data_IF_643692462049
#
_entry.id   IF_643692462049
#
_cell.length_a   1.000
_cell.length_b   1.000
_cell.length_c   1.000
_cell.angle_alpha   90.00
_cell.angle_beta   90.00
_cell.angle_gamma   90.00
#
_symmetry.space_group_name_H-M   'P 1'
#
loop_
_entity.id
_entity.type
_entity.pdbx_description
1 polymer ?
#
# COMPACT_ATOMS: atom_id res chain seq x y z
N UNK A 1 19.80 23.15 3.22
CA UNK A 1 18.68 21.89 2.97
C UNK A 1 18.22 21.51 4.58
N UNK A 2 16.85 21.65 4.55
CA UNK A 2 16.74 21.96 5.95
C UNK A 2 15.90 20.79 6.11
N UNK A 3 16.21 19.52 6.76
CA UNK A 3 15.52 18.14 7.16
C UNK A 3 14.70 18.60 8.32
N UNK A 4 13.59 18.96 8.31
CA UNK A 4 12.44 18.81 9.04
C UNK A 4 12.00 17.50 9.39
N UNK A 5 12.34 17.32 10.73
CA UNK A 5 12.08 15.80 11.58
C UNK A 5 10.44 16.10 11.94
N UNK A 6 9.75 15.27 11.23
CA UNK A 6 8.14 15.27 11.25
C UNK A 6 7.87 13.98 12.45
N UNK A 7 8.23 14.16 13.36
CA UNK A 7 7.49 13.29 14.33
C UNK A 7 5.96 12.78 14.05
N UNK A 8 5.45 12.14 13.50
CA UNK A 8 4.01 12.08 14.10
C UNK A 8 3.39 11.46 14.89
N UNK A 9 2.66 12.05 15.33
CA UNK A 9 2.28 11.62 16.90
C UNK A 9 1.53 10.49 16.91
N UNK A 10 1.96 9.43 16.41
CA UNK A 10 1.89 7.75 16.20
C UNK A 10 1.85 7.39 17.58
N UNK A 11 0.55 7.32 18.56
CA UNK A 11 0.51 6.73 19.41
C UNK A 11 -0.10 5.39 19.57
N UNK A 12 0.53 4.55 19.08
CA UNK A 12 0.05 3.01 19.04
C UNK A 12 0.46 2.28 20.05
N UNK A 13 0.77 1.64 21.03
CA UNK A 13 0.90 0.57 21.64
C UNK A 13 1.02 -1.31 21.05
N UNK A 14 1.60 -1.86 20.58
CA UNK A 14 1.43 -2.98 20.59
C UNK A 14 0.62 -3.72 21.71
N UNK A 15 -0.18 -3.63 22.50
CA UNK A 15 -1.24 -3.94 23.31
C UNK A 15 -2.60 -3.54 23.35
N UNK A 16 -2.23 -2.78 22.53
CA UNK A 16 -3.85 -2.30 22.11
C UNK A 16 -4.20 -2.94 20.59
N UNK A 17 -3.38 -3.94 19.90
CA UNK A 17 -3.96 -4.37 18.61
C UNK A 17 -4.67 -5.26 19.10
N UNK A 18 -5.58 -5.82 18.27
CA UNK A 18 -6.71 -7.05 18.44
C UNK A 18 -7.20 -7.18 17.00
N UNK A 19 -7.25 -8.89 16.87
CA UNK A 19 -7.82 -9.34 15.44
C UNK A 19 -9.67 -8.55 15.29
N UNK A 20 -10.26 -7.99 16.56
CA UNK A 20 -11.48 -7.73 16.28
C UNK A 20 -12.04 -6.50 15.67
N UNK A 21 -10.31 -5.50 15.87
CA UNK A 21 -10.67 -3.88 15.02
C UNK A 21 -9.51 -3.38 15.10
N UNK A 22 -8.97 -3.25 13.88
CA UNK A 22 -7.62 -2.86 13.75
C UNK A 22 -7.57 -1.38 14.19
N UNK A 23 -6.89 -0.31 14.77
CA UNK A 23 -7.22 0.86 15.24
C UNK A 23 -5.91 1.60 14.03
N UNK A 24 -7.27 1.79 13.06
CA UNK A 24 -6.70 3.22 11.66
C UNK A 24 -6.30 4.14 11.90
N UNK A 25 -4.80 4.39 12.37
CA UNK A 25 -4.25 5.48 12.60
C UNK A 25 -3.69 6.97 11.34
N UNK A 26 -5.09 7.81 11.24
CA UNK A 26 -4.89 8.40 10.05
C UNK A 26 -4.43 10.24 10.18
N UNK A 27 -3.49 10.72 9.48
CA UNK A 27 -3.35 12.28 9.75
C UNK A 27 -3.60 13.02 8.14
N UNK A 28 -3.34 14.28 8.24
CA UNK A 28 -3.24 14.66 6.96
C UNK A 28 -2.76 14.18 5.40
N UNK A 29 -1.53 13.70 6.31
CA UNK A 29 -0.58 12.64 5.04
C UNK A 29 -0.66 11.36 4.95
N UNK A 30 -0.83 10.72 5.67
CA UNK A 30 -1.09 9.31 5.66
C UNK A 30 -1.97 8.53 6.12
N UNK A 31 -2.71 7.44 6.20
CA UNK A 31 -3.13 6.57 7.03
C UNK A 31 -2.27 5.35 7.11
N UNK A 32 -2.68 5.00 8.48
CA UNK A 32 -2.11 3.53 8.62
C UNK A 32 -2.71 2.68 8.94
N UNK A 33 -3.19 1.70 8.56
CA UNK A 33 -3.66 0.68 9.18
C UNK A 33 -2.85 -0.94 9.62
N UNK A 34 -3.04 -0.85 11.30
CA UNK A 34 -2.16 -2.33 11.01
C UNK A 34 -2.67 -3.69 10.79
N UNK A 35 -2.28 -4.70 10.48
CA UNK A 35 -3.45 -5.85 9.85
C UNK A 35 -2.86 -6.51 11.03
N UNK A 36 -3.52 -7.44 12.17
CA UNK A 36 -3.25 -8.20 13.01
C UNK A 36 -3.27 -9.84 12.13
N UNK A 37 -2.18 -10.48 11.59
CA UNK A 37 -2.11 -11.58 10.84
C UNK A 37 -1.63 -12.90 12.22
N UNK A 38 -3.15 -13.88 12.68
CA UNK A 38 -2.81 -14.77 13.11
C UNK A 38 -2.44 -15.88 12.41
N UNK A 39 -1.04 -17.00 12.61
CA UNK A 39 -0.87 -17.99 12.31
C UNK A 39 -1.32 -19.34 11.99
N UNK A 40 -3.04 -19.34 12.09
CA UNK A 40 -3.72 -20.50 12.76
C UNK A 40 -4.01 -20.86 11.38
N UNK A 41 -2.77 -21.61 11.09
CA UNK A 41 -3.21 -22.62 9.84
C UNK A 41 -4.12 -22.80 9.40
N UNK A 42 -5.32 -22.62 8.14
CA UNK A 42 -6.20 -23.47 7.66
C UNK A 42 -5.42 -24.19 6.49
N UNK A 43 -5.35 -25.52 6.79
CA UNK A 43 -5.08 -26.41 5.85
C UNK A 43 -5.67 -27.28 6.33
N UNK A 44 -7.04 -27.59 5.39
CA UNK A 44 -7.62 -29.32 5.53
C UNK A 44 -7.08 -30.01 4.91
N UNK A 45 -6.42 -30.77 5.32
CA UNK A 45 -6.31 -32.57 4.52
C UNK A 45 -6.64 -33.74 5.79
N UNK A 46 -6.68 -34.48 5.18
CA UNK A 46 -7.47 -35.57 5.68
C UNK A 46 -6.78 -36.60 6.60
N UNK A 47 -7.61 -37.13 7.92
CA UNK A 47 -7.00 -38.12 8.31
C UNK A 47 -6.41 -39.48 8.15
N UNK A 48 -5.06 -39.78 8.57
CA UNK A 48 -4.82 -41.43 8.82
C UNK A 48 -4.22 -41.43 9.86
N UNK A 49 -4.51 -42.28 10.74
CA UNK A 49 -4.26 -42.64 12.08
C UNK A 49 -3.18 -43.66 11.93
N UNK A 50 -2.07 -43.55 13.08
CA UNK A 50 -1.68 -45.06 13.78
C UNK A 50 -0.46 -44.18 14.72
N UNK A 51 -0.41 -43.83 15.94
CA UNK A 51 0.25 -45.09 17.09
C UNK A 51 1.49 -44.94 17.12
N UNK A 52 2.67 -44.46 18.18
CA UNK A 52 2.51 -44.59 19.78
C UNK A 52 3.66 -43.98 20.54
N UNK A 53 3.47 -44.07 22.04
CA UNK A 53 4.13 -42.07 22.42
C UNK A 53 5.46 -42.60 22.64
N UNK A 54 6.38 -41.52 23.15
CA UNK A 54 7.60 -41.30 23.44
C UNK A 54 8.13 -40.15 24.40
N UNK A 55 8.05 -40.35 25.87
CA UNK A 55 8.36 -39.47 26.90
C UNK A 55 8.80 -38.12 26.50
N UNK A 56 8.88 -37.25 26.07
CA UNK A 56 9.88 -36.14 26.45
C UNK A 56 8.94 -34.93 26.77
N UNK A 57 9.05 -34.07 27.83
CA UNK A 57 8.79 -33.13 28.23
C UNK A 57 7.73 -32.07 27.64
N UNK A 58 6.84 -32.00 28.08
CA UNK A 58 5.49 -30.85 28.00
C UNK A 58 6.03 -29.46 27.49
N UNK A 59 6.39 -29.57 26.06
CA UNK A 59 6.81 -27.71 26.22
C UNK A 59 5.68 -27.10 26.10
N UNK A 60 5.93 -26.21 27.49
CA UNK A 60 4.52 -25.09 27.79
C UNK A 60 4.03 -24.49 26.73
N UNK A 61 2.89 -24.48 26.27
CA UNK A 61 2.14 -24.17 25.00
C UNK A 61 2.67 -22.34 25.15
N UNK A 62 3.64 -21.99 24.67
CA UNK A 62 3.95 -20.68 24.25
C UNK A 62 2.29 -20.31 23.13
N UNK A 63 1.82 -19.48 23.39
CA UNK A 63 1.23 -18.41 22.27
C UNK A 63 1.73 -18.35 21.16
N UNK A 64 0.98 -18.77 20.13
CA UNK A 64 1.70 -18.19 18.28
C UNK A 64 2.07 -17.12 18.68
N UNK A 65 3.29 -16.54 18.08
CA UNK A 65 3.67 -15.04 17.71
C UNK A 65 2.64 -14.08 17.26
N UNK A 66 2.13 -13.16 17.30
CA UNK A 66 1.01 -12.59 16.55
C UNK A 66 2.01 -11.82 15.69
N UNK A 67 2.09 -11.49 14.51
CA UNK A 67 2.05 -11.28 13.37
C UNK A 67 1.57 -9.96 13.21
N UNK A 68 2.37 -8.68 12.94
CA UNK A 68 1.29 -7.51 12.75
C UNK A 68 2.11 -6.97 11.03
N UNK A 69 0.97 -6.99 10.07
CA UNK A 69 1.20 -5.96 9.12
C UNK A 69 0.74 -4.45 9.03
N UNK A 70 1.24 -3.45 7.94
CA UNK A 70 1.14 -2.42 7.91
C UNK A 70 0.73 -1.89 6.37
N UNK A 71 -0.37 -1.46 6.53
CA UNK A 71 -1.20 -1.03 5.59
C UNK A 71 -0.96 0.53 5.42
N UNK A 72 -0.04 1.18 4.46
CA UNK A 72 0.04 2.40 4.43
C UNK A 72 -0.82 3.39 3.19
N UNK A 73 -1.60 3.88 3.12
CA UNK A 73 -1.91 4.72 2.13
C UNK A 73 -2.01 6.73 1.99
N UNK A 74 -1.47 6.74 1.01
CA UNK A 74 -1.79 8.53 1.26
C UNK A 74 -3.10 8.82 0.85
N UNK A 75 -3.51 10.13 1.33
CA UNK A 75 -4.82 10.67 0.80
C UNK A 75 -4.44 10.93 -0.53
N UNK A 76 -5.78 11.28 -1.49
CA UNK A 76 -5.68 11.68 -3.22
C UNK A 76 -5.07 12.80 -3.19
N UNK A 77 -3.70 12.94 -3.70
CA UNK A 77 -3.40 14.21 -4.18
C UNK A 77 -3.78 14.76 -5.46
N UNK A 78 -3.65 16.42 -5.31
CA UNK A 78 -4.18 17.57 -5.56
C UNK A 78 -3.35 17.36 -6.98
N UNK A 79 -3.33 17.16 -8.16
CA UNK A 79 -2.65 16.73 -9.44
C UNK A 79 -2.64 18.75 -9.89
N UNK A 80 -2.11 18.52 -11.45
CA UNK A 80 -1.91 19.62 -11.79
C UNK A 80 -2.91 20.07 -12.68
N UNK A 81 -3.19 21.56 -12.63
CA UNK A 81 -4.73 22.34 -13.25
C UNK A 81 -4.16 22.11 -14.45
N UNK A 82 -5.48 21.75 -15.49
CA UNK A 82 -5.90 21.31 -16.54
C UNK A 82 -6.44 22.61 -17.59
N UNK A 83 -5.47 23.59 -17.64
CA UNK A 83 -5.78 25.03 -17.99
C UNK A 83 -6.54 24.96 -19.51
N UNK A 84 -6.29 24.17 -20.20
CA UNK A 84 -6.68 24.08 -21.55
C UNK A 84 -8.36 23.53 -21.48
N UNK A 85 -8.29 22.36 -20.56
CA UNK A 85 -10.06 22.01 -20.16
C UNK A 85 -11.20 22.83 -19.65
N UNK A 86 -10.32 24.02 -18.82
CA UNK A 86 -11.30 25.12 -18.35
C UNK A 86 -11.16 25.82 -19.46
N UNK A 87 -10.26 26.40 -20.55
CA UNK A 87 -10.39 27.18 -21.02
C UNK A 87 -11.59 26.34 -22.08
N UNK A 88 -11.43 25.29 -22.60
CA UNK A 88 -12.94 24.77 -23.45
C UNK A 88 -14.45 25.20 -22.69
N UNK A 89 -14.27 24.94 -21.43
CA UNK A 89 -15.38 25.00 -20.78
C UNK A 89 -15.91 26.08 -21.01
N UNK A 90 -14.79 27.65 -21.45
CA UNK A 90 -15.77 28.78 -21.41
C UNK A 90 -15.28 29.49 -20.07
N UNK A 91 -14.05 29.17 -19.00
CA UNK A 91 -13.66 30.40 -18.24
C UNK A 91 -12.82 30.97 -18.15
N UNK A 92 -12.90 32.32 -17.86
CA UNK A 92 -12.56 33.48 -18.68
C UNK A 92 -10.96 33.75 -18.13
N UNK A 93 -10.29 34.20 -18.95
CA UNK A 93 -8.72 34.55 -19.05
C UNK A 93 -8.39 35.88 -17.97
N UNK A 94 -7.86 36.29 -17.15
CA UNK A 94 -8.29 37.24 -16.39
C UNK A 94 -6.67 37.40 -15.28
N UNK A 95 -6.71 38.69 -14.83
CA UNK A 95 -5.23 38.88 -13.74
C UNK A 95 -5.63 37.61 -12.34
N UNK A 96 -4.62 37.19 -12.10
CA UNK A 96 -4.81 36.03 -10.66
C UNK A 96 -3.80 37.12 -9.27
N UNK A 97 -5.11 37.10 -8.40
CA UNK A 97 -4.38 37.71 -6.92
C UNK A 97 -3.81 36.93 -5.89
N UNK A 98 -3.35 35.01 -6.67
CA UNK A 98 -2.92 33.69 -6.02
C UNK A 98 -1.47 34.35 -5.77
N UNK A 99 -0.78 34.44 -4.34
CA UNK A 99 0.53 34.82 -4.65
C UNK A 99 1.35 33.31 -4.46
N UNK A 100 0.93 32.74 -5.47
CA UNK A 100 1.53 31.33 -5.39
C UNK A 100 1.76 30.82 -7.00
N UNK A 101 2.05 31.72 -8.08
CA UNK A 101 1.88 32.34 -9.73
C UNK A 101 2.62 33.33 -9.81
N UNK A 102 4.00 32.86 -9.94
CA UNK A 102 5.06 33.92 -10.25
C UNK A 102 5.43 33.84 -11.89
N UNK A 103 4.30 33.92 -12.76
CA UNK A 103 4.46 34.13 -14.50
C UNK A 103 3.90 35.62 -14.98
N UNK A 104 4.61 36.33 -15.40
CA UNK A 104 3.64 37.13 -16.47
C UNK A 104 3.27 36.80 -17.78
N UNK A 105 2.72 35.23 -17.68
CA UNK A 105 1.60 35.37 -19.06
C UNK A 105 0.53 35.09 -18.76
N UNK A 106 0.10 36.21 -19.53
CA UNK A 106 -1.11 36.76 -19.97
C UNK A 106 -2.43 35.48 -20.90
N UNK A 107 -1.69 34.75 -20.87
CA UNK A 107 -2.08 33.66 -21.59
C UNK A 107 -3.55 32.53 -20.73
N UNK A 108 -3.02 33.03 -19.12
CA UNK A 108 -3.78 31.32 -18.13
C UNK A 108 -4.89 32.35 -17.57
N UNK A 109 -5.46 31.40 -17.60
CA UNK A 109 -6.61 30.89 -17.07
C UNK A 109 -6.73 31.88 -15.52
N UNK A 110 -7.54 33.23 -14.75
CA UNK A 110 -6.82 33.68 -13.88
C UNK A 110 -8.30 34.26 -13.19
N UNK A 111 -8.56 34.49 -12.27
CA UNK A 111 -9.86 35.46 -11.55
C UNK A 111 -10.45 34.65 -10.27
N UNK A 112 -11.51 34.75 -9.70
CA UNK A 112 -11.90 35.04 -8.75
C UNK A 112 -12.38 33.13 -8.44
N UNK A 113 -12.80 32.11 -9.94
CA UNK A 113 -13.14 31.37 -10.00
C UNK A 113 -11.74 30.21 -10.32
N UNK A 114 -11.38 30.47 -10.79
CA UNK A 114 -9.47 30.16 -10.68
C UNK A 114 -9.17 29.26 -9.36
N UNK A 115 -9.42 30.39 -8.31
CA UNK A 115 -9.04 29.58 -6.95
C UNK A 115 -10.02 28.91 -6.46
N UNK A 116 -11.35 28.79 -6.77
CA UNK A 116 -12.20 27.85 -6.50
C UNK A 116 -11.59 26.70 -7.30
N UNK A 117 -11.33 26.52 -8.99
CA UNK A 117 -10.92 25.68 -9.69
C UNK A 117 -9.79 24.89 -8.59
N UNK A 118 -9.15 25.51 -8.63
CA UNK A 118 -7.64 25.23 -8.13
C UNK A 118 -7.60 24.43 -6.78
N UNK A 119 -8.52 25.05 -5.99
CA UNK A 119 -9.15 24.01 -4.93
C UNK A 119 -10.19 22.84 -5.18
N UNK A 120 -10.29 22.10 -6.66
CA UNK A 120 -11.34 20.90 -6.61
C UNK A 120 -12.39 21.61 -6.48
N UNK A 121 -13.61 22.47 -6.29
CA UNK A 121 -14.50 22.92 -6.21
C UNK A 121 -15.23 23.18 -8.09
N UNK A 122 -15.87 21.83 -8.04
CA UNK A 122 -16.91 22.55 -9.48
C UNK A 122 -17.63 24.05 -9.37
N UNK A 123 -17.64 24.54 -10.24
CA UNK A 123 -17.61 26.01 -10.82
C UNK A 123 -18.94 25.93 -11.85
N UNK A 124 -20.15 26.42 -11.97
CA UNK A 124 -20.71 26.89 -12.73
C UNK A 124 -20.45 28.53 -13.18
N UNK A 125 -20.78 28.40 -14.61
CA UNK A 125 -20.29 29.69 -15.06
C UNK A 125 -21.48 29.75 -16.34
N UNK A 126 -21.60 31.28 -16.47
CA UNK A 126 -22.34 31.71 -16.98
C UNK A 126 -21.69 31.93 -18.71
N UNK A 127 -21.33 31.23 -19.88
CA UNK A 127 -20.95 31.53 -21.49
C UNK A 127 -22.24 31.68 -22.28
N UNK A 128 -22.35 33.05 -22.68
CA UNK A 128 -22.89 33.22 -23.68
C UNK A 128 -24.48 33.15 -22.95
N UNK A 129 -24.94 33.31 -21.74
CA UNK A 129 -26.16 33.54 -21.27
C UNK A 129 -26.53 31.78 -20.87
N UNK A 130 -25.49 30.80 -21.18
CA UNK A 130 -26.02 29.61 -21.03
C UNK A 130 -24.77 28.85 -19.77
N UNK A 131 -25.71 28.71 -18.89
CA UNK A 131 -25.24 27.70 -17.39
C UNK A 131 -24.07 26.26 -17.72
N UNK A 132 -22.53 26.42 -17.91
CA UNK A 132 -22.01 25.59 -18.21
C UNK A 132 -21.24 25.18 -16.84
N UNK A 133 -21.42 23.93 -16.25
CA UNK A 133 -20.42 23.24 -15.37
C UNK A 133 -19.09 23.12 -15.75
N UNK A 134 -18.43 23.81 -14.88
CA UNK A 134 -16.58 23.49 -15.48
C UNK A 134 -16.17 22.44 -13.82
N UNK A 135 -16.22 21.62 -14.32
CA UNK A 135 -15.89 20.63 -13.54
C UNK A 135 -14.81 19.67 -13.80
N UNK A 136 -14.02 19.09 -12.49
CA UNK A 136 -12.78 18.31 -12.83
C UNK A 136 -11.52 18.90 -14.05
N UNK A 137 -11.28 20.21 -13.53
CA UNK A 137 -10.52 20.68 -14.55
C UNK A 137 -8.97 20.93 -14.15
N UNK A 138 -8.83 19.49 -12.92
CA UNK A 138 -7.78 18.78 -12.30
C UNK A 138 -7.44 17.75 -12.45
N UNK A 139 -5.73 17.26 -12.47
CA UNK A 139 -5.82 15.85 -12.31
C UNK A 139 -5.85 15.61 -10.80
N UNK A 140 -6.27 14.25 -10.53
CA UNK A 140 -6.15 13.95 -9.48
C UNK A 140 -4.92 12.56 -9.28
N UNK A 141 -4.17 12.92 -8.65
CA UNK A 141 -3.01 12.01 -8.67
C UNK A 141 -3.14 10.67 -7.87
N UNK A 142 -3.65 9.76 -7.85
CA UNK A 142 -3.88 8.56 -7.21
C UNK A 142 -3.34 8.40 -6.33
N UNK A 143 -4.16 7.72 -5.14
CA UNK A 143 -3.60 7.67 -3.73
C UNK A 143 -2.46 6.10 -4.13
N UNK A 144 -1.43 6.27 -3.20
CA UNK A 144 -0.22 5.48 -3.04
C UNK A 144 -0.52 4.46 -2.22
N UNK A 145 -0.03 3.25 -2.47
CA UNK A 145 -0.43 2.17 -1.30
C UNK A 145 0.88 1.26 -0.89
N UNK A 146 1.39 0.96 0.28
CA UNK A 146 1.70 0.56 0.67
C UNK A 146 1.64 -0.72 1.74
N UNK A 147 2.46 -2.04 1.51
CA UNK A 147 2.24 -2.77 2.28
C UNK A 147 3.73 -3.54 2.94
N UNK A 148 3.31 -3.11 4.53
CA UNK A 148 4.75 -4.06 4.91
C UNK A 148 4.43 -5.69 5.33
N UNK A 149 4.52 -6.87 5.69
CA UNK A 149 4.87 -7.89 6.21
C UNK A 149 5.18 -7.69 7.23
N UNK A 150 6.27 -6.94 7.79
CA UNK A 150 6.48 -7.28 9.07
C UNK A 150 7.32 -8.85 9.21
N UNK A 151 7.96 -9.27 10.25
CA UNK A 151 7.85 -10.99 10.24
C UNK A 151 7.07 -11.68 10.71
N UNK A 152 6.58 -12.40 8.94
CA UNK A 152 5.24 -13.35 9.31
C UNK A 152 5.66 -14.18 8.11
N UNK A 153 4.47 -15.83 8.12
CA UNK A 153 4.41 -16.58 6.93
C UNK A 153 3.31 -15.76 5.93
N UNK A 154 3.58 -16.35 4.89
CA UNK A 154 2.98 -16.26 3.64
C UNK A 154 1.50 -16.41 4.21
N UNK A 155 0.79 -15.24 4.17
CA UNK A 155 -0.98 -14.67 4.87
C UNK A 155 -1.47 -14.39 3.37
N UNK A 156 -3.00 -15.13 3.64
CA UNK A 156 -3.80 -14.80 2.59
C UNK A 156 -4.47 -13.24 3.36
N UNK A 157 -4.51 -12.91 4.35
CA UNK A 157 -5.19 -11.60 5.00
C UNK A 157 -4.07 -10.70 4.44
N UNK A 158 -2.41 -10.68 4.51
CA UNK A 158 -1.52 -9.75 3.95
C UNK A 158 -1.96 -9.53 2.52
N UNK A 159 -2.34 -10.64 1.34
CA UNK A 159 -2.45 -10.78 0.61
C UNK A 159 -4.35 -9.55 0.34
N UNK A 160 -4.69 -9.97 0.83
CA UNK A 160 -6.14 -9.15 0.70
C UNK A 160 -5.96 -7.77 0.90
N UNK A 161 -5.46 -7.56 1.95
CA UNK A 161 -4.55 -5.98 2.24
C UNK A 161 -3.94 -5.56 1.61
N UNK A 162 -2.98 -6.35 1.09
CA UNK A 162 -2.30 -5.65 -0.04
C UNK A 162 -2.49 -5.53 -1.34
N UNK A 163 -3.19 -6.21 -1.67
CA UNK A 163 -4.25 -5.87 -3.56
C UNK A 163 -4.03 -4.72 -3.82
N UNK A 164 -3.48 -4.57 -4.84
CA UNK A 164 -3.00 -3.56 -6.13
C UNK A 164 -2.27 -2.23 -5.34
N UNK A 165 -1.53 -2.55 -4.15
CA UNK A 165 -0.49 -2.15 -3.72
C UNK A 165 0.72 -1.55 -4.51
N UNK A 166 0.97 -0.11 -4.34
CA UNK A 166 2.21 0.47 -5.23
C UNK A 166 3.27 -0.67 -5.05
N UNK A 167 4.04 -0.51 -3.65
CA UNK A 167 4.84 -1.38 -3.20
C UNK A 167 4.78 -2.47 -2.22
N UNK A 168 4.94 -3.29 -2.38
CA UNK A 168 5.11 -4.39 -1.03
C UNK A 168 6.38 -4.75 -0.72
N UNK A 169 6.65 -4.43 0.77
CA UNK A 169 7.74 -4.61 1.61
C UNK A 169 7.65 -6.16 2.08
N UNK A 170 8.16 -7.11 1.71
CA UNK A 170 8.02 -8.56 2.43
C UNK A 170 9.88 -9.30 3.26
N UNK A 171 9.24 -9.35 4.09
CA UNK A 171 10.37 -10.02 4.35
C UNK A 171 10.71 -11.29 4.03
N UNK A 172 12.13 -12.01 3.52
CA UNK A 172 12.90 -13.46 3.08
C UNK A 172 13.65 -13.90 3.09
N UNK A 173 13.67 -13.91 4.40
CA UNK A 173 14.66 -14.37 5.64
C UNK A 173 15.51 -15.86 4.56
N UNK A 174 14.50 -16.85 4.34
CA UNK A 174 15.26 -18.13 4.18
C UNK A 174 15.39 -17.74 2.38
N UNK A 175 16.19 -18.54 1.87
CA UNK A 175 16.58 -18.71 0.57
C UNK A 175 15.36 -20.19 0.26
N UNK A 176 14.73 -19.96 -1.09
CA UNK A 176 14.42 -20.77 -1.39
C UNK A 176 14.17 -22.12 -2.14
N UNK A 177 13.54 -22.74 -2.22
CA UNK A 177 14.05 -23.92 -3.10
C UNK A 177 14.07 -24.02 -5.00
N UNK A 178 13.76 -23.03 -5.13
CA UNK A 178 13.76 -22.49 -6.70
C UNK A 178 14.09 -21.24 -7.09
N UNK A 179 15.71 -21.21 -8.03
CA UNK A 179 15.59 -19.94 -8.89
C UNK A 179 15.13 -19.78 -9.66
N UNK A 180 14.14 -18.48 -9.85
CA UNK A 180 13.39 -19.13 -10.86
C UNK A 180 14.02 -17.92 -11.89
N UNK A 181 14.91 -18.23 -13.27
CA UNK A 181 15.60 -17.19 -13.72
C UNK A 181 14.62 -16.63 -14.87
N UNK A 182 14.12 -15.30 -14.86
CA UNK A 182 13.15 -14.60 -15.63
C UNK A 182 14.15 -14.33 -16.77
N UNK A 183 13.62 -15.24 -18.36
CA UNK A 183 14.58 -14.73 -19.52
C UNK A 183 12.87 -14.62 -20.43
N UNK A 184 12.44 -13.46 -20.72
CA UNK A 184 11.14 -13.37 -21.86
C UNK A 184 11.68 -13.45 -22.88
N UNK A 185 10.88 -14.99 -23.29
CA UNK A 185 9.62 -15.60 -23.28
C UNK A 185 9.27 -16.98 -22.28
N UNK A 186 10.84 -17.57 -21.76
CA UNK A 186 10.95 -18.54 -21.12
C UNK A 186 11.36 -18.25 -19.83
N UNK A 187 10.70 -19.77 -18.87
CA UNK A 187 10.39 -19.23 -17.04
C UNK A 187 10.91 -20.85 -17.11
N UNK A 188 12.76 -20.82 -16.52
CA UNK A 188 13.14 -21.93 -16.25
C UNK A 188 13.38 -21.57 -15.14
N UNK A 189 12.86 -22.80 -13.72
CA UNK A 189 13.21 -23.30 -12.43
C UNK A 189 13.79 -24.28 -12.59
N UNK A 190 15.33 -23.91 -11.20
CA UNK A 190 16.04 -24.57 -11.01
C UNK A 190 15.98 -24.88 -9.68
N UNK A 191 15.29 -26.22 -9.17
CA UNK A 191 15.53 -26.49 -7.93
C UNK A 191 16.84 -26.92 -7.26
N UNK A 192 16.85 -25.87 -6.26
CA UNK A 192 18.15 -26.28 -4.88
C UNK A 192 17.56 -26.63 -3.73
N UNK A 193 18.29 -27.35 -3.05
CA UNK A 193 17.95 -27.60 -2.15
C UNK A 193 17.73 -26.45 -1.11
N UNK A 194 16.30 -25.86 -1.21
CA UNK A 194 15.40 -24.59 -0.10
C UNK A 194 15.37 -24.33 1.17
N UNK A 195 15.08 -23.94 1.94
CA UNK A 195 15.27 -23.39 3.31
C UNK A 195 13.95 -23.79 3.68
N UNK A 196 12.72 -24.11 3.11
CA UNK A 196 11.55 -24.38 3.81
C UNK A 196 10.78 -24.99 4.90
N UNK A 197 12.09 -25.56 5.39
CA UNK A 197 11.46 -26.56 6.59
C UNK A 197 11.99 -25.67 7.74
N UNK A 198 12.73 -24.70 7.96
CA UNK A 198 13.10 -23.67 8.93
C UNK A 198 12.79 -22.72 8.74
N UNK A 199 12.19 -22.25 7.45
CA UNK A 199 11.24 -21.02 7.71
C UNK A 199 10.01 -21.36 8.27
N UNK A 200 9.01 -22.19 8.40
CA UNK A 200 8.16 -22.73 9.10
C UNK A 200 8.49 -23.04 10.42
N UNK A 201 9.43 -23.67 10.71
CA UNK A 201 9.84 -23.97 12.05
C UNK A 201 10.19 -22.60 12.48
N UNK A 202 10.67 -21.48 12.53
CA UNK A 202 10.92 -20.52 12.93
C UNK A 202 10.33 -19.33 12.55
N UNK A 203 8.85 -19.47 12.15
CA UNK A 203 8.21 -18.49 11.39
C UNK A 203 8.16 -17.26 10.27
N UNK A 204 9.03 -17.43 9.58
CA UNK A 204 9.52 -16.63 8.77
C UNK A 204 9.35 -17.09 7.29
N UNK A 205 9.63 -16.14 6.23
CA UNK A 205 8.84 -16.34 5.09
C UNK A 205 10.18 -16.52 4.02
N UNK A 206 10.46 -17.79 2.80
CA UNK A 206 11.42 -17.54 1.81
C UNK A 206 11.07 -16.44 0.85
N UNK A 207 12.10 -16.31 -0.10
CA UNK A 207 12.23 -15.45 -1.17
C UNK A 207 11.06 -15.96 -2.08
N UNK A 208 10.77 -17.14 -2.45
CA UNK A 208 9.90 -17.35 -3.07
C UNK A 208 8.68 -17.19 -2.79
N UNK A 209 8.06 -17.81 -1.85
CA UNK A 209 6.88 -17.39 -1.12
C UNK A 209 6.62 -15.88 -0.72
N UNK A 210 7.60 -15.03 -0.36
CA UNK A 210 7.54 -13.94 -0.88
C UNK A 210 7.15 -12.99 -2.06
N UNK A 211 7.41 -13.68 -2.88
CA UNK A 211 7.47 -13.54 -4.41
C UNK A 211 6.12 -13.75 -4.29
N UNK A 212 5.35 -14.79 -4.56
CA UNK A 212 4.14 -15.31 -4.37
C UNK A 212 2.95 -14.12 -3.56
N UNK A 213 3.20 -14.10 -2.73
CA UNK A 213 2.13 -12.93 -1.90
C UNK A 213 1.96 -11.96 -2.78
N UNK A 214 3.50 -11.54 -3.51
CA UNK A 214 3.21 -10.00 -4.50
C UNK A 214 2.46 -10.48 -5.42
N UNK A 215 3.00 -11.42 -6.07
CA UNK A 215 1.98 -11.52 -7.34
C UNK A 215 0.39 -12.05 -7.20
N UNK A 216 -0.04 -12.74 -6.07
CA UNK A 216 -1.38 -12.28 -5.50
C UNK A 216 -1.76 -11.16 -4.93
N UNK A 217 -1.28 -10.50 -4.29
CA UNK A 217 -1.78 -9.23 -4.69
C UNK A 217 -1.88 -8.26 -5.44
N UNK A 218 -1.25 -8.69 -6.44
CA UNK A 218 -1.06 -8.01 -7.88
C UNK A 218 -0.14 -6.68 -7.31
N UNK A 219 0.63 -6.59 -6.45
CA UNK A 219 1.57 -5.22 -5.94
C UNK A 219 2.35 -5.24 -7.61
N UNK A 220 2.29 -3.84 -7.73
CA UNK A 220 2.98 -2.68 -8.58
C UNK A 220 4.56 -3.37 -8.91
N UNK A 221 5.07 -3.10 -7.39
CA UNK A 221 6.87 -3.37 -7.27
C UNK A 221 6.28 -4.05 -5.91
N UNK A 222 7.59 -5.02 -5.98
CA UNK A 222 8.07 -5.91 -4.24
C UNK A 222 9.54 -5.47 -3.68
N UNK A 223 9.80 -5.66 -2.53
CA UNK A 223 11.03 -5.32 -1.94
C UNK A 223 11.18 -6.34 -1.07
N UNK A 224 12.08 -7.67 -1.29
CA UNK A 224 12.84 -8.17 -0.38
C UNK A 224 13.47 -7.40 0.91
N UNK A 225 13.57 -7.68 1.77
CA UNK A 225 13.88 -7.50 3.65
C UNK A 225 14.68 -8.58 3.94
N UNK A 226 14.76 -8.02 5.06
CA UNK A 226 15.15 -9.25 6.72
C UNK A 226 16.10 -10.65 5.89
N UNK A 227 17.20 -10.55 5.59
CA UNK A 227 18.00 -11.52 4.92
C UNK A 227 18.77 -12.07 6.03
#
# INVERSE_FOLDING_TARGET
MFMVRVRPAFAMEVQDLTTASPKVVQNESMALQPVVVDDAVDEAAPATTSGSPTHKRAKTSTAAPISVSYIVETPTQRGKFLIQKALALGVPKGWCVCPFFNRKDKSTITGPLCGKLHRGEDVVIDVNGASVPATRCRLIVSRYKFAFSGDCRPSQLLVEHAKDADVLIHEATFEGALVTIWYAPLRLKVLVDGMMGEAKKKDHSTTEEAIDVGIRANAKHIILTHF
#
